data_IF_243684549215
#
_entry.id   IF_243684549215
#
_cell.length_a   1.000
_cell.length_b   1.000
_cell.length_c   1.000
_cell.angle_alpha   90.00
_cell.angle_beta   90.00
_cell.angle_gamma   90.00
#
_symmetry.space_group_name_H-M   'P 1'
#
loop_
_entity.id
_entity.type
_entity.pdbx_description
1 polymer ?
#
# COMPACT_ATOMS: atom_id res chain seq x y z
N UNK A 1 -1.05 -21.93 4.31
CA UNK A 1 -0.55 -20.82 2.65
C UNK A 1 -1.88 -19.54 2.42
N UNK A 2 -2.67 -20.38 3.15
CA UNK A 2 -4.14 -19.44 2.11
C UNK A 2 -4.40 -17.78 3.18
N UNK A 3 -4.17 -18.14 4.32
CA UNK A 3 -4.07 -17.09 5.27
C UNK A 3 -4.23 -15.21 4.67
N UNK A 4 -2.97 -15.16 3.96
CA UNK A 4 -2.28 -13.91 3.51
C UNK A 4 -2.98 -13.46 2.68
N UNK A 5 -3.20 -14.25 1.38
CA UNK A 5 -4.42 -13.59 0.14
C UNK A 5 -5.44 -13.53 0.64
N UNK A 6 -6.16 -13.78 1.43
CA UNK A 6 -7.47 -13.24 2.46
C UNK A 6 -7.48 -11.61 2.75
N UNK A 7 -6.14 -11.79 3.90
CA UNK A 7 -5.94 -10.38 4.85
C UNK A 7 -5.58 -9.40 3.64
N UNK A 8 -4.96 -9.39 2.53
CA UNK A 8 -4.43 -8.57 1.37
C UNK A 8 -6.04 -7.73 1.53
N UNK A 9 -6.85 -7.72 0.64
CA UNK A 9 -8.31 -7.03 0.55
C UNK A 9 -8.73 -6.00 2.04
N UNK A 10 -8.72 -6.97 3.22
CA UNK A 10 -8.51 -6.02 4.38
C UNK A 10 -7.36 -5.08 4.72
N UNK A 11 -5.77 -5.88 4.56
CA UNK A 11 -4.56 -4.40 4.63
C UNK A 11 -5.15 -3.74 4.00
N UNK A 12 -5.71 -3.56 1.92
CA UNK A 12 -5.70 -2.74 1.32
C UNK A 12 -6.72 -1.32 2.01
N UNK A 13 -7.59 -2.16 2.76
CA UNK A 13 -8.93 -1.69 3.51
C UNK A 13 -8.26 -0.67 4.50
N UNK A 14 -7.63 -0.38 5.34
CA UNK A 14 -6.89 -0.16 6.13
C UNK A 14 -5.90 0.88 5.83
N UNK A 15 -5.17 0.73 4.56
CA UNK A 15 -3.93 1.54 3.72
C UNK A 15 -5.21 2.36 3.39
N UNK A 16 -6.13 2.23 3.20
CA UNK A 16 -7.33 2.99 2.21
C UNK A 16 -7.87 4.66 3.48
N UNK A 17 -8.22 3.87 4.58
CA UNK A 17 -8.78 4.48 5.40
C UNK A 17 -7.70 5.27 6.13
N UNK A 18 -6.25 5.20 5.77
CA UNK A 18 -5.40 5.63 6.76
C UNK A 18 -4.85 6.81 5.71
N UNK A 19 -5.01 6.83 4.21
CA UNK A 19 -4.83 7.24 3.08
C UNK A 19 -6.30 8.78 3.43
N UNK A 20 -7.05 8.18 3.53
CA UNK A 20 -8.59 9.86 3.86
C UNK A 20 -8.10 9.72 4.98
N UNK A 21 -7.81 9.70 6.45
CA UNK A 21 -7.23 10.19 7.68
C UNK A 21 -6.30 11.06 6.78
N UNK A 22 -5.33 10.84 6.43
CA UNK A 22 -4.48 11.94 5.99
C UNK A 22 -4.41 13.31 5.10
N UNK A 23 -5.84 13.51 4.83
CA UNK A 23 -6.23 14.41 4.13
C UNK A 23 -5.88 16.20 5.07
N UNK A 24 -5.53 15.80 6.13
CA UNK A 24 -4.45 16.23 7.07
C UNK A 24 -3.15 16.10 7.47
N UNK A 25 -2.06 16.15 7.23
CA UNK A 25 -0.80 15.13 7.30
C UNK A 25 -0.76 15.50 8.73
N UNK A 26 -0.96 14.77 10.00
CA UNK A 26 -0.37 14.77 10.98
C UNK A 26 0.93 13.86 10.82
N UNK A 27 2.24 14.55 11.20
CA UNK A 27 3.19 13.23 11.61
C UNK A 27 2.83 11.66 11.70
N UNK A 28 2.16 11.60 12.71
CA UNK A 28 2.27 10.78 13.70
C UNK A 28 0.92 9.61 12.11
N UNK A 29 -0.34 10.31 11.75
CA UNK A 29 -0.70 9.64 11.19
C UNK A 29 -0.19 9.19 9.53
N UNK A 30 0.89 10.03 9.02
CA UNK A 30 2.15 9.61 7.89
C UNK A 30 2.91 8.19 8.21
N UNK A 31 3.30 8.50 9.24
CA UNK A 31 3.66 7.25 10.21
C UNK A 31 3.06 5.86 10.03
N UNK A 32 2.04 5.95 10.75
CA UNK A 32 0.98 5.09 10.64
C UNK A 32 0.99 4.55 9.55
N UNK A 33 0.68 5.36 8.16
CA UNK A 33 0.24 5.05 7.12
C UNK A 33 1.32 4.21 6.14
N UNK A 34 2.56 4.88 6.00
CA UNK A 34 4.03 4.18 5.97
C UNK A 34 4.36 2.81 6.19
N UNK A 35 3.82 3.06 7.54
CA UNK A 35 4.29 1.69 8.27
C UNK A 35 2.98 0.31 7.90
N UNK A 36 1.95 0.75 7.47
CA UNK A 36 0.91 -0.17 6.82
C UNK A 36 1.74 -0.63 5.86
N UNK A 37 1.91 0.16 4.53
CA UNK A 37 2.16 0.04 3.73
C UNK A 37 3.43 -0.85 3.51
N UNK A 38 4.36 -0.51 4.24
CA UNK A 38 6.08 -1.36 4.55
C UNK A 38 6.08 -2.45 5.27
N UNK A 39 4.90 -2.79 6.01
CA UNK A 39 4.31 -3.93 6.35
C UNK A 39 4.18 -4.67 4.98
N UNK A 40 3.28 -4.15 4.33
CA UNK A 40 2.14 -5.26 3.12
C UNK A 40 3.40 -5.41 2.44
N UNK A 41 4.50 -4.45 1.82
CA UNK A 41 5.45 -4.59 1.32
C UNK A 41 5.92 -5.99 1.22
N UNK A 42 6.53 -6.22 2.41
CA UNK A 42 7.31 -6.94 3.41
C UNK A 42 6.72 -8.27 2.78
N UNK A 43 5.38 -8.69 3.25
CA UNK A 43 5.07 -9.54 3.59
C UNK A 43 4.12 -10.06 2.05
N UNK A 44 4.01 -9.04 1.52
CA UNK A 44 3.53 -9.58 -0.09
C UNK A 44 5.16 -10.37 -0.55
N UNK A 45 6.06 -9.66 -0.53
CA UNK A 45 7.32 -10.30 -0.94
C UNK A 45 7.08 -11.57 -0.56
N UNK A 46 7.11 -11.93 0.56
CA UNK A 46 7.72 -13.42 1.20
C UNK A 46 6.61 -14.19 1.09
N UNK A 47 5.31 -14.38 0.24
CA UNK A 47 4.11 -14.76 0.14
C UNK A 47 4.38 -15.05 -1.42
N UNK A 48 5.24 -14.37 -2.25
CA UNK A 48 5.08 -14.94 -3.44
C UNK A 48 4.26 -13.75 -4.25
N UNK A 49 3.52 -12.67 -3.78
CA UNK A 49 3.24 -11.73 -4.12
C UNK A 49 3.56 -10.65 -4.69
N UNK A 50 4.57 -11.02 -5.70
CA UNK A 50 5.54 -10.20 -6.50
C UNK A 50 4.87 -8.48 -6.90
N UNK A 51 3.71 -8.84 -8.02
CA UNK A 51 3.00 -7.45 -8.50
C UNK A 51 2.72 -6.56 -7.28
N UNK A 52 1.74 -6.98 -6.15
CA UNK A 52 1.58 -6.33 -4.98
C UNK A 52 2.68 -5.93 -4.09
N UNK A 53 3.42 -6.52 -3.75
CA UNK A 53 4.68 -5.87 -3.08
C UNK A 53 5.68 -4.75 -4.30
N UNK A 54 6.15 -5.08 -5.73
CA UNK A 54 6.39 -4.35 -6.46
C UNK A 54 5.76 -2.77 -6.05
N UNK A 55 4.52 -2.81 -6.40
CA UNK A 55 3.39 -1.46 -6.55
C UNK A 55 3.70 -1.18 -4.95
N UNK A 56 3.38 -1.92 -3.79
CA UNK A 56 3.11 -1.56 -2.24
C UNK A 56 4.68 -0.58 -2.05
N UNK A 57 5.92 -1.06 -2.45
CA UNK A 57 7.16 -0.77 -2.50
C UNK A 57 7.50 0.97 -2.96
N UNK A 58 6.18 0.87 -4.21
CA UNK A 58 6.36 2.20 -4.47
C UNK A 58 5.72 3.29 -4.19
N UNK A 59 4.64 2.55 -3.37
CA UNK A 59 4.24 3.57 -2.80
C UNK A 59 4.39 3.62 -1.04
N UNK A 60 5.30 2.48 -0.73
CA UNK A 60 6.32 2.93 0.49
C UNK A 60 8.01 3.71 0.76
N UNK A 61 7.95 3.77 -0.90
CA UNK A 61 9.12 4.88 -1.02
C UNK A 61 8.09 6.33 -1.07
N UNK A 62 7.43 6.37 -1.37
CA UNK A 62 6.73 7.66 -2.04
C UNK A 62 6.72 8.31 -0.15
N UNK A 63 5.95 7.36 0.40
CA UNK A 63 5.85 8.16 1.42
C UNK A 63 7.32 8.15 3.06
N UNK A 64 8.35 7.41 2.54
CA UNK A 64 9.39 7.63 2.92
C UNK A 64 9.97 8.95 2.75
N UNK A 65 9.96 9.31 1.40
CA UNK A 65 10.54 10.72 0.74
C UNK A 65 9.53 11.54 1.65
N UNK A 66 8.23 11.77 1.66
CA UNK A 66 7.48 12.32 2.20
C UNK A 66 7.65 12.36 3.79
N UNK A 67 7.93 11.51 4.65
CA UNK A 67 8.32 11.69 6.09
C UNK A 67 9.56 12.45 6.05
N UNK A 68 10.81 12.09 5.28
CA UNK A 68 12.29 12.51 4.92
C UNK A 68 11.90 13.82 4.94
N UNK A 69 11.04 14.59 4.72
CA UNK A 69 11.09 15.64 3.50
C UNK A 69 11.63 16.17 2.55
N UNK A 70 12.35 15.04 1.81
CA UNK A 70 12.54 15.38 0.50
C UNK A 70 11.43 15.17 -0.57
N UNK A 71 10.06 15.13 -0.06
CA UNK A 71 8.74 15.44 -1.14
C UNK A 71 7.34 15.78 -0.29
N UNK A 72 6.86 16.81 -0.47
CA UNK A 72 5.29 17.30 -0.42
C UNK A 72 4.54 16.04 -0.47
N UNK A 73 3.61 15.88 0.57
CA UNK A 73 2.89 15.08 0.33
C UNK A 73 1.24 15.27 -0.09
N UNK A 74 1.09 15.10 -1.47
CA UNK A 74 0.29 15.34 -2.35
C UNK A 74 -1.11 13.78 -1.77
N UNK A 75 -2.02 14.54 -1.73
CA UNK A 75 -3.62 13.88 -1.60
C UNK A 75 -3.61 12.65 -3.23
N UNK A 76 -3.34 13.43 -4.67
CA UNK A 76 -3.61 12.89 -5.58
C UNK A 76 -2.35 11.87 -6.18
N UNK A 77 -1.62 11.94 -5.48
CA UNK A 77 -0.29 10.91 -6.27
C UNK A 77 -0.19 9.83 -4.93
N UNK A 78 -0.61 9.63 -3.86
CA UNK A 78 -0.92 9.14 -3.01
C UNK A 78 -2.14 7.70 -3.44
N UNK A 79 -3.42 8.92 -4.01
CA UNK A 79 -4.52 7.94 -4.67
C UNK A 79 -3.40 7.44 -5.79
N UNK A 80 -3.50 7.69 -7.05
CA UNK A 80 -2.66 7.13 -7.81
C UNK A 80 -1.78 6.18 -7.89
N UNK A 81 -1.44 6.22 -6.53
CA UNK A 81 -0.35 4.65 -6.15
C UNK A 81 -0.91 3.68 -5.35
N UNK A 82 -2.30 4.04 -4.47
CA UNK A 82 -3.04 3.58 -3.80
C UNK A 82 -3.74 2.69 -5.17
N UNK A 83 -4.72 3.36 -5.99
CA UNK A 83 -4.98 2.79 -7.07
C UNK A 83 -4.19 1.65 -7.91
N UNK A 84 -3.14 1.99 -8.23
CA UNK A 84 -1.89 0.60 -8.38
C UNK A 84 -2.05 0.09 -8.12
N UNK A 85 -1.92 -0.34 -6.48
CA UNK A 85 -1.65 -1.18 -5.87
C UNK A 85 -3.09 -1.66 -5.37
N UNK A 86 -4.08 -1.46 -5.50
CA UNK A 86 -5.36 -2.50 -5.19
C UNK A 86 -5.25 -2.80 -6.58
N UNK A 87 -5.29 -2.58 -7.93
CA UNK A 87 -5.43 -3.27 -9.07
C UNK A 87 -4.27 -4.04 -9.19
N UNK A 88 -3.09 -4.19 -8.98
CA UNK A 88 -2.05 -5.49 -8.71
C UNK A 88 -2.58 -6.38 -7.50
N UNK A 89 -3.89 -5.79 -6.51
CA UNK A 89 -4.71 -7.39 -5.66
C UNK A 89 -5.31 -7.74 -6.62
N UNK A 90 -6.06 -7.08 -7.29
CA UNK A 90 -7.55 -7.46 -7.91
C UNK A 90 -7.14 -8.19 -9.47
N UNK A 91 -5.89 -7.82 -9.71
CA UNK A 91 -5.71 -8.78 -10.74
C UNK A 91 -5.14 -10.47 -10.83
N UNK A 92 -5.05 -10.46 -8.96
CA UNK A 92 -4.96 -12.17 -8.48
C UNK A 92 -6.10 -12.51 -8.95
N UNK A 93 -7.24 -11.94 -8.10
CA UNK A 93 -8.51 -12.55 -8.03
C UNK A 93 -8.98 -12.73 -9.82
N UNK A 94 -8.89 -12.13 -10.10
CA UNK A 94 -9.16 -12.61 -11.95
C UNK A 94 -8.15 -13.39 -12.74
N UNK A 95 -7.19 -13.82 -11.88
CA UNK A 95 -6.45 -14.95 -12.75
C UNK A 95 -7.41 -16.58 -12.58
N UNK A 96 -8.29 -17.05 -13.28
CA UNK A 96 -8.91 -18.39 -13.72
C UNK A 96 -7.38 -18.95 -13.64
N UNK A 97 -7.69 -20.19 -12.94
CA UNK A 97 -6.65 -21.10 -12.93
C UNK A 97 -6.78 -21.70 -14.72
N UNK A 98 -5.93 -21.70 -15.42
CA UNK A 98 -5.76 -22.57 -16.32
C UNK A 98 -5.19 -24.06 -16.43
#
# INVERSE_FOLDING_TARGET
MAQFGEALPNKLAEIRKLHCAQANPADEALQAYYTAVHRLAGSAGSYGFRPVSEAARVLDRYLSDVIAGEKTYTPAQAEALLQDLAQSIDTRNTSPEG
#
